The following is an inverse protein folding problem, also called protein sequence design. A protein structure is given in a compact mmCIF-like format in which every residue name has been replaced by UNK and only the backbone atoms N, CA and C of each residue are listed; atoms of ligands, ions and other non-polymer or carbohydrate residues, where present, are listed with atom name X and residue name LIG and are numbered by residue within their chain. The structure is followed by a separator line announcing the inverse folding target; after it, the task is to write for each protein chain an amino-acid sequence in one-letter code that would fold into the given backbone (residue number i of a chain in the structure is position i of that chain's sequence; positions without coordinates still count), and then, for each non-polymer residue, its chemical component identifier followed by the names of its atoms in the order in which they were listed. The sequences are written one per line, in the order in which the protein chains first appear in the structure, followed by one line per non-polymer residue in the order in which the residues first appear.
data_IF_396783771859
#
_entry.id   IF_396783771859
#
_cell.length_a   1.000
_cell.length_b   1.000
_cell.length_c   1.000
_cell.angle_alpha   90.00
_cell.angle_beta   90.00
_cell.angle_gamma   90.00
#
_symmetry.space_group_name_H-M   'P 1'
#
loop_
_entity.id
_entity.type
_entity.pdbx_description
1 polymer ?
#
# COMPACT_ATOMS: atom_id res chain seq x y z
N UNK A 1 -10.91 -11.52 1.82
CA UNK A 1 -11.60 -9.44 2.23
C UNK A 1 -11.11 -9.21 3.34
N UNK A 2 -10.38 -7.84 3.54
CA UNK A 2 -10.18 -7.33 4.51
C UNK A 2 -10.90 -6.41 4.70
N UNK A 3 -11.01 -5.15 5.52
CA UNK A 3 -11.37 -4.20 5.70
C UNK A 3 -11.05 -2.77 5.43
N UNK A 4 -10.96 -2.49 4.38
CA UNK A 4 -10.70 -0.94 4.37
C UNK A 4 -11.46 0.18 4.65
N UNK A 5 -10.89 1.38 4.04
CA UNK A 5 -11.07 2.98 5.31
C UNK A 5 -12.44 3.39 4.15
N UNK A 6 -13.18 3.70 5.25
CA UNK A 6 -14.82 4.10 4.73
C UNK A 6 -15.45 3.03 4.35
N UNK A 7 -15.48 1.76 5.49
CA UNK A 7 -16.33 1.07 5.55
C UNK A 7 -16.03 0.09 4.02
N UNK A 8 -14.84 0.11 3.12
CA UNK A 8 -15.03 -0.53 2.20
C UNK A 8 -13.96 -1.96 2.21
N UNK A 9 -14.55 -3.13 1.68
CA UNK A 9 -13.42 -3.94 1.47
C UNK A 9 -12.83 -4.38 0.62
N UNK A 10 -11.19 -4.62 1.13
CA UNK A 10 -10.34 -4.77 0.02
C UNK A 10 -10.00 -6.59 -0.10
N UNK A 11 -9.60 -6.55 -1.31
CA UNK A 11 -9.15 -8.05 -2.02
C UNK A 11 -8.02 -7.69 -2.31
N UNK A 12 -7.25 -8.50 -1.23
CA UNK A 12 -5.65 -8.80 -1.22
C UNK A 12 -5.21 -10.33 -1.24
N UNK A 13 -4.40 -10.57 -2.35
CA UNK A 13 -4.05 -11.75 -2.69
C UNK A 13 -2.86 -12.15 -2.70
N UNK A 14 -2.87 -12.88 -2.01
CA UNK A 14 -1.26 -13.84 -1.02
C UNK A 14 -0.74 -14.90 -1.75
N UNK A 15 0.34 -14.74 -2.95
CA UNK A 15 0.96 -16.03 -3.23
C UNK A 15 1.86 -16.53 -1.80
N UNK A 16 1.32 -17.08 -1.00
CA UNK A 16 2.18 -17.47 0.69
C UNK A 16 3.38 -18.22 0.20
N UNK A 17 3.69 -19.45 -0.89
CA UNK A 17 4.70 -20.04 -1.29
C UNK A 17 5.81 -19.20 -1.69
N UNK A 18 5.62 -18.27 -2.17
CA UNK A 18 6.02 -17.15 -3.17
C UNK A 18 6.39 -15.93 -2.02
N UNK A 19 5.46 -15.69 -1.04
CA UNK A 19 6.03 -14.36 -0.36
C UNK A 19 5.96 -13.27 -0.53
N UNK A 20 4.89 -13.20 -1.65
CA UNK A 20 4.36 -12.11 -2.37
C UNK A 20 2.94 -11.68 -2.12
N UNK A 21 2.90 -10.41 -2.12
CA UNK A 21 1.13 -9.95 -1.30
C UNK A 21 1.22 -8.55 -3.21
N UNK A 22 0.04 -8.79 -3.58
CA UNK A 22 -0.85 -8.58 -4.89
C UNK A 22 -1.90 -7.27 -4.03
N UNK A 23 -1.13 -6.26 -4.63
CA UNK A 23 -2.30 -5.08 -5.13
C UNK A 23 -2.86 -4.32 -5.64
N UNK A 24 -3.90 -4.16 -6.06
CA UNK A 24 -4.69 -3.52 -6.84
C UNK A 24 -3.90 -1.61 -6.93
N UNK A 25 -4.69 -1.31 -7.97
CA UNK A 25 -4.49 0.19 -7.70
C UNK A 25 -4.64 1.21 -6.34
N UNK A 26 -5.75 1.17 -6.02
CA UNK A 26 -5.89 1.77 -4.82
C UNK A 26 -6.14 0.94 -3.53
N UNK A 27 -5.54 -0.22 -3.11
CA UNK A 27 -5.73 -1.19 -2.02
C UNK A 27 -4.73 -0.74 -0.97
N UNK A 28 -3.39 -0.54 -1.29
CA UNK A 28 -2.20 -0.05 -0.17
C UNK A 28 -2.88 0.96 0.30
N UNK A 29 -3.31 2.25 -0.39
CA UNK A 29 -3.34 3.19 0.14
C UNK A 29 -5.32 3.44 1.26
N UNK A 30 -5.89 1.84 0.66
CA UNK A 30 -7.06 1.81 2.13
C UNK A 30 -7.15 0.94 2.89
N UNK A 31 -5.96 0.63 3.36
CA UNK A 31 -5.56 -0.07 3.91
C UNK A 31 -6.16 0.55 5.87
N UNK A 32 -6.86 -0.17 6.62
CA UNK A 32 -7.43 0.53 7.59
C UNK A 32 -6.43 -0.04 8.98
N UNK A 33 -6.01 0.49 9.82
CA UNK A 33 -5.70 -0.45 11.17
C UNK A 33 -5.96 -1.88 11.31
N UNK A 34 -6.77 -2.40 11.47
CA UNK A 34 -7.44 -3.00 11.60
C UNK A 34 -7.12 -4.35 10.04
N UNK A 35 -7.40 -3.44 8.63
CA UNK A 35 -6.89 -4.67 8.06
C UNK A 35 -5.80 -4.58 7.51
N UNK A 36 -4.78 -3.76 8.06
CA UNK A 36 -3.35 -4.32 8.14
C UNK A 36 -2.69 -4.96 9.58
N UNK A 37 -3.53 -5.40 9.97
CA UNK A 37 -3.34 -6.25 11.05
C UNK A 37 -3.40 -7.81 10.31
N UNK A 38 -4.65 -7.39 10.38
CA UNK A 38 -5.25 -8.93 9.73
C UNK A 38 -4.20 -9.67 8.69
N UNK A 39 -3.41 -8.91 7.32
CA UNK A 39 -2.89 -8.78 6.43
C UNK A 39 -1.39 -9.27 6.80
N UNK A 40 -1.14 -8.65 7.93
CA UNK A 40 0.44 -8.63 8.65
C UNK A 40 0.31 -10.36 9.41
N UNK A 41 -0.93 -10.35 10.14
CA UNK A 41 -1.37 -11.78 10.44
C UNK A 41 -0.98 -13.23 9.27
N UNK A 42 -1.72 -12.18 8.01
CA UNK A 42 -1.69 -13.55 7.17
C UNK A 42 -0.90 -13.97 6.29
N UNK A 43 0.26 -12.88 6.26
CA UNK A 43 1.62 -12.78 5.84
C UNK A 43 2.43 -13.57 6.66
N UNK A 44 2.48 -13.83 8.12
CA UNK A 44 2.82 -14.01 9.16
C UNK A 44 2.46 -15.90 9.66
N UNK A 45 1.30 -16.40 9.30
CA UNK A 45 1.11 -17.69 8.79
C UNK A 45 1.61 -18.03 7.77
N UNK A 46 2.14 -17.38 6.17
CA UNK A 46 2.85 -18.00 5.26
C UNK A 46 4.07 -18.33 5.72
N UNK A 47 4.69 -17.89 6.84
CA UNK A 47 6.40 -17.94 6.87
C UNK A 47 6.73 -19.85 7.33
N UNK A 48 5.61 -20.38 7.60
CA UNK A 48 5.59 -21.32 8.08
C UNK A 48 5.84 -22.51 6.63
N UNK A 49 5.73 -22.00 5.55
CA UNK A 49 5.83 -22.64 4.45
C UNK A 49 6.82 -22.41 3.58
N UNK A 50 7.51 -23.76 2.63
CA UNK A 50 8.86 -23.40 2.19
C UNK A 50 8.50 -22.58 1.37
N UNK A 51 9.34 -21.38 1.12
CA UNK A 51 9.64 -20.17 -0.15
C UNK A 51 9.91 -21.04 -1.41
N UNK A 52 9.09 -20.15 -2.49
CA UNK A 52 9.34 -20.99 -3.92
C UNK A 52 9.56 -19.64 -4.35
N UNK A 53 10.37 -19.92 -5.30
CA UNK A 53 10.71 -18.54 -6.61
C UNK A 53 9.64 -18.81 -6.94
N UNK A 54 9.36 -17.45 -7.20
CA UNK A 54 8.39 -16.73 -8.30
C UNK A 54 8.72 -17.23 -9.95
N UNK A 55 7.75 -18.00 -10.84
CA UNK A 55 8.24 -18.38 -11.91
C UNK A 55 8.66 -17.56 -13.10
N UNK A 56 9.45 -17.58 -13.68
CA UNK A 56 9.52 -15.96 -14.76
C UNK A 56 8.01 -16.08 -15.43
N UNK A 57 7.40 -17.13 -15.82
CA UNK A 57 6.14 -16.73 -16.62
C UNK A 57 5.56 -16.42 -15.89
N UNK A 58 5.19 -16.04 -14.51
CA UNK A 58 4.10 -15.30 -13.71
C UNK A 58 3.27 -14.20 -14.05
N UNK A 59 2.22 -14.34 -14.73
CA UNK A 59 1.67 -12.98 -15.13
C UNK A 59 0.46 -12.41 -13.90
N UNK A 60 0.11 -11.33 -14.55
CA UNK A 60 -1.00 -10.55 -13.36
C UNK A 60 -2.30 -11.56 -13.45
N UNK A 61 -2.18 -11.36 -11.80
CA UNK A 61 -3.16 -12.17 -10.88
C UNK A 61 -4.41 -12.37 -11.27
N UNK A 62 -4.88 -10.60 -12.30
CA UNK A 62 -6.24 -10.69 -12.93
C UNK A 62 -6.82 -10.60 -14.37
N UNK A 63 -5.08 -10.38 -15.17
CA UNK A 63 -5.62 -10.76 -16.78
C UNK A 63 -4.62 -11.78 -17.40
N UNK A 64 -3.31 -11.92 -16.39
CA UNK A 64 -2.50 -13.26 -16.85
C UNK A 64 -1.47 -12.50 -17.55
N UNK A 65 -1.98 -11.41 -18.11
CA UNK A 65 -0.66 -9.89 -18.54
C UNK A 65 0.77 -10.34 -18.09
N UNK A 66 1.99 -10.11 -18.78
CA UNK A 66 3.19 -10.16 -18.62
C UNK A 66 3.43 -8.86 -17.50
N UNK A 67 4.43 -8.96 -16.73
CA UNK A 67 4.33 -8.33 -15.12
C UNK A 67 5.85 -7.20 -15.72
N UNK A 68 5.98 -6.19 -15.40
CA UNK A 68 7.61 -5.23 -15.50
C UNK A 68 7.95 -4.78 -14.19
N UNK A 69 8.93 -5.05 -14.15
CA UNK A 69 10.11 -4.46 -12.77
C UNK A 69 9.91 -2.61 -12.55
N UNK A 70 9.25 -2.43 -11.72
CA UNK A 70 9.43 -0.92 -11.24
C UNK A 70 10.06 -0.37 -9.45
N UNK A 71 10.60 0.46 -9.95
CA UNK A 71 11.29 1.13 -8.96
C UNK A 71 10.66 1.67 -8.49
N UNK A 72 9.54 1.93 -7.29
CA UNK A 72 9.18 3.04 -6.11
C UNK A 72 10.67 3.58 -5.59
N UNK A 73 9.49 4.77 -4.89
CA UNK A 73 10.53 5.39 -4.19
C UNK A 73 9.62 5.70 -3.33
N UNK A 74 9.56 5.61 -2.02
CA UNK A 74 8.76 6.70 -0.93
C UNK A 74 10.15 7.17 -0.09
N UNK A 75 8.78 8.13 0.92
CA UNK A 75 9.77 8.60 2.34
C UNK A 75 11.04 8.26 2.96
N UNK A 76 10.39 6.56 2.81
CA UNK A 76 11.36 5.11 3.88
C UNK A 76 12.21 4.51 2.86
N UNK A 77 12.68 5.01 1.63
CA UNK A 77 13.52 4.29 0.84
C UNK A 77 12.58 3.77 -0.58
N UNK A 78 13.85 3.04 -1.37
CA UNK A 78 13.35 2.07 -2.55
C UNK A 78 12.77 1.36 -2.33
N UNK A 79 11.48 0.33 -3.36
CA UNK A 79 11.27 -0.61 -2.83
C UNK A 79 10.97 -1.21 -4.64
N UNK A 80 10.83 -2.51 -5.08
CA UNK A 80 10.43 -2.99 -6.08
C UNK A 80 9.37 -3.51 -6.32
N UNK A 81 8.61 -3.03 -7.29
CA UNK A 81 7.65 -3.80 -7.59
C UNK A 81 7.41 -4.51 -8.75
N UNK A 82 6.61 -6.03 -8.94
CA UNK A 82 6.33 -6.39 -10.29
C UNK A 82 4.92 -5.73 -10.84
N UNK A 83 4.92 -4.76 -11.70
CA UNK A 83 3.20 -4.25 -11.92
C UNK A 83 2.58 -4.86 -13.38
N UNK A 84 1.50 -4.96 -13.30
CA UNK A 84 0.64 -5.47 -14.54
C UNK A 84 0.88 -4.26 -15.66
N UNK A 85 1.63 -4.47 -16.56
CA UNK A 85 1.26 -3.90 -17.87
C UNK A 85 -0.12 -3.01 -18.18
N UNK A 86 -0.89 -3.69 -18.08
CA UNK A 86 -2.22 -2.61 -17.94
C UNK A 86 -2.59 -2.22 -16.43
N UNK A 87 -2.19 -1.89 -15.53
CA UNK A 87 -2.55 -1.32 -14.56
C UNK A 87 -3.49 -2.11 -14.04
N UNK A 88 -3.73 -3.31 -13.75
CA UNK A 88 -4.15 -3.58 -12.74
C UNK A 88 -3.78 -3.79 -11.39
N UNK A 89 -2.61 -3.80 -10.86
CA UNK A 89 -1.55 -3.92 -10.11
C UNK A 89 -0.66 -4.24 -9.75
N UNK A 90 0.03 -4.54 -8.76
CA UNK A 90 1.88 -4.89 -8.48
C UNK A 90 1.72 -6.38 -7.51
N UNK A 91 2.50 -7.38 -7.71
CA UNK A 91 3.65 -7.71 -6.68
C UNK A 91 4.61 -7.00 -5.90
N UNK A 92 4.12 -7.40 -4.69
CA UNK A 92 5.48 -6.94 -3.70
C UNK A 92 5.91 -8.14 -2.69
N UNK A 93 7.29 -8.01 -2.62
CA UNK A 93 7.64 -9.25 -1.50
C UNK A 93 6.82 -8.85 0.35
N UNK A 94 6.60 -9.33 1.01
CA UNK A 94 6.23 -9.18 2.55
C UNK A 94 7.37 -8.01 2.64
N UNK A 95 8.43 -8.24 3.02
CA UNK A 95 9.99 -7.01 3.05
C UNK A 95 9.87 -5.55 1.87
N UNK A 96 9.32 -5.80 0.88
CA UNK A 96 9.36 -4.50 0.65
C UNK A 96 7.90 -3.74 0.66
N UNK A 97 6.79 -4.39 1.45
CA UNK A 97 5.47 -3.76 1.62
C UNK A 97 5.95 -3.33 2.88
N UNK A 98 6.21 -3.66 3.73
CA UNK A 98 6.44 -3.28 5.25
C UNK A 98 7.66 -2.32 5.09
N UNK A 99 8.58 -2.24 4.19
CA UNK A 99 9.75 -1.45 4.10
C UNK A 99 9.06 -0.25 3.62
N UNK A 100 8.05 -0.18 2.45
CA UNK A 100 8.12 1.29 2.21
C UNK A 100 6.71 1.50 3.18
N UNK A 101 5.76 0.99 4.09
CA UNK A 101 5.44 1.79 5.53
C UNK A 101 6.20 1.80 6.86
N UNK A 102 7.67 1.71 5.86
CA UNK A 102 8.88 2.51 7.04
C UNK A 102 8.48 1.42 7.91
N UNK A 103 8.56 0.42 7.98
CA UNK A 103 8.13 -0.88 9.56
C UNK A 103 9.55 -1.40 9.62
N UNK A 104 10.24 -1.52 8.53
CA UNK A 104 11.36 -2.25 8.64
C UNK A 104 12.77 -1.39 8.26
N UNK A 105 13.76 -1.88 8.93
CA UNK A 105 15.15 -1.80 8.73
C UNK A 105 16.11 -2.67 8.63
N UNK A 106 17.40 -2.24 7.65
CA UNK A 106 18.71 -3.16 7.40
C UNK A 106 18.56 -3.72 9.09
N UNK A 107 19.24 -5.28 8.76
CA UNK A 107 20.10 -5.98 10.28
C UNK A 107 21.34 -5.26 10.57
N UNK A 108 21.48 -4.24 11.82
CA UNK A 108 23.49 -4.39 11.20
C UNK A 108 24.24 -5.26 12.07
N UNK A 109 25.57 -5.58 12.40
CA UNK A 109 26.58 -6.41 12.87
C UNK A 109 26.04 -6.64 14.10
N UNK A 110 25.65 -5.21 14.84
CA UNK A 110 25.47 -5.44 16.49
C UNK A 110 23.72 -6.39 16.92
N UNK A 111 22.77 -6.17 15.80
CA UNK A 111 21.71 -6.59 15.62
C UNK A 111 21.79 -8.25 15.83
N UNK A 112 22.55 -8.87 14.92
CA UNK A 112 22.54 -9.97 14.21
C UNK A 112 23.48 -10.75 15.40
N UNK A 113 24.52 -10.25 16.23
CA UNK A 113 25.11 -10.87 17.54
C UNK A 113 24.24 -10.88 18.74
N UNK A 114 23.00 -9.71 19.07
CA UNK A 114 22.40 -9.58 20.03
C UNK A 114 21.44 -10.88 19.83
N UNK A 115 20.81 -10.36 18.36
CA UNK A 115 19.65 -11.44 18.04
C UNK A 115 19.91 -13.29 18.24
N UNK A 116 21.64 -13.62 17.90
CA UNK A 116 22.51 -14.71 18.04
C UNK A 116 22.51 -15.21 19.79
N UNK A 117 22.91 -14.26 20.08
CA UNK A 117 23.69 -14.56 21.55
C UNK A 117 21.85 -14.86 22.54
N UNK A 118 21.04 -13.99 22.20
CA UNK A 118 19.49 -14.40 23.09
C UNK A 118 18.86 -15.38 22.32
N UNK A 119 18.58 -15.43 20.87
CA UNK A 119 17.51 -16.57 20.10
C UNK A 119 18.38 -17.49 19.37
N UNK A 120 19.52 -17.50 19.62
CA UNK A 120 20.18 -18.44 19.10
C UNK A 120 20.42 -18.53 17.63
N UNK A 121 19.58 -17.93 17.14
CA UNK A 121 18.89 -17.73 15.36
C UNK A 121 19.02 -16.19 14.68
N UNK A 122 18.70 -16.39 14.19
CA UNK A 122 17.94 -15.10 12.98
C UNK A 122 17.00 -16.02 11.75
N UNK A 123 15.61 -14.58 12.14
CA UNK A 123 15.37 -15.14 10.83
C UNK A 123 14.77 -14.31 9.93
N UNK A 124 14.63 -14.69 8.41
CA UNK A 124 13.97 -13.89 7.57
C UNK A 124 12.91 -13.39 7.28
N UNK A 125 12.56 -11.44 8.09
CA UNK A 125 11.41 -11.15 8.01
C UNK A 125 10.69 -11.39 6.64
N UNK A 126 10.58 -11.57 5.47
CA UNK A 126 10.26 -11.85 4.67
C UNK A 126 9.97 -13.40 4.75
N UNK A 127 10.63 -14.48 4.51
CA UNK A 127 10.08 -16.07 4.32
C UNK A 127 10.17 -16.77 5.39
N UNK A 128 10.61 -16.26 6.82
CA UNK A 128 10.80 -17.21 7.96
C UNK A 128 11.82 -18.26 7.82
N UNK A 129 12.96 -18.07 6.61
CA UNK A 129 13.52 -19.17 6.80
C UNK A 129 14.78 -18.36 7.64
N UNK A 130 15.73 -19.48 8.48
CA UNK A 130 17.04 -19.12 9.20
C UNK A 130 18.07 -18.72 8.26
N UNK A 131 18.64 -17.72 8.78
CA UNK A 131 19.38 -16.90 8.25
C UNK A 131 20.85 -16.82 9.09
N UNK A 132 22.10 -16.77 8.60
CA UNK A 132 23.71 -16.90 9.05
C UNK A 132 23.87 -15.98 9.18
N UNK A 133 24.61 -15.84 10.05
CA UNK A 133 25.64 -14.56 11.08
C UNK A 133 25.91 -13.92 10.17
N UNK A 134 26.39 -13.81 9.09
CA UNK A 134 26.91 -13.05 7.53
C UNK A 134 26.62 -13.04 6.73
N UNK A 135 25.36 -13.25 6.36
CA UNK A 135 24.03 -12.94 5.42
C UNK A 135 23.91 -11.83 5.14
N UNK A 136 24.14 -11.46 3.92
CA UNK A 136 24.03 -9.97 3.45
C UNK A 136 22.42 -10.03 2.80
N UNK A 137 21.94 -11.12 2.32
CA UNK A 137 20.56 -11.58 1.65
C UNK A 137 20.46 -13.06 2.17
N UNK A 138 19.10 -12.95 2.14
CA UNK A 138 18.35 -14.46 2.45
C UNK A 138 18.89 -15.19 1.26
N UNK A 139 19.69 -16.73 1.46
CA UNK A 139 19.46 -17.18 0.09
C UNK A 139 18.10 -18.25 -0.03
N UNK A 140 17.16 -18.25 0.37
CA UNK A 140 15.86 -18.49 -0.04
C UNK A 140 15.19 -17.58 -0.56
N UNK A 141 14.76 -16.00 -0.52
CA UNK A 141 14.09 -15.42 -0.85
C UNK A 141 14.67 -14.30 -1.73
N UNK A 142 16.19 -14.11 -1.03
CA UNK A 142 16.96 -12.90 -1.67
C UNK A 142 16.83 -11.42 -1.12
N UNK A 143 15.82 -11.23 -0.19
CA UNK A 143 15.34 -10.03 0.69
C UNK A 143 16.74 -9.92 1.45
N UNK A 144 16.81 -8.60 1.70
CA UNK A 144 17.54 -8.08 2.75
C UNK A 144 17.29 -8.68 4.24
N UNK A 145 18.11 -9.08 4.88
CA UNK A 145 17.55 -9.37 6.33
C UNK A 145 17.54 -8.21 7.26
N UNK A 146 16.35 -7.83 7.90
CA UNK A 146 15.46 -6.63 8.20
C UNK A 146 14.66 -7.02 9.46
N UNK A 147 14.96 -6.06 10.36
CA UNK A 147 14.35 -5.85 11.81
C UNK A 147 13.16 -4.76 11.89
N UNK A 148 11.86 -5.89 12.19
CA UNK A 148 10.65 -4.92 12.15
C UNK A 148 10.15 -4.34 13.89
N UNK A 149 10.29 -2.71 13.70
CA UNK A 149 9.57 -2.21 14.33
C UNK A 149 8.37 -2.67 15.36
N UNK A 150 8.23 -3.07 16.28
CA UNK A 150 6.74 -3.26 17.06
C UNK A 150 6.10 -1.75 17.04
N UNK A 151 6.36 -1.09 17.91
CA UNK A 151 6.45 0.29 17.96
C UNK A 151 5.65 0.86 16.86
N UNK A 152 6.68 0.74 15.92
CA UNK A 152 6.32 1.44 14.98
C UNK A 152 4.98 0.53 14.19
N UNK A 153 4.67 -0.74 14.09
CA UNK A 153 3.46 -1.13 13.72
C UNK A 153 2.42 -1.15 14.76
N UNK A 154 3.15 -0.69 16.02
CA UNK A 154 2.07 -0.64 16.38
C UNK A 154 0.92 1.12 16.42
N UNK A 155 1.80 1.60 16.10
CA UNK A 155 1.66 3.03 15.76
C UNK A 155 0.43 3.04 14.35
N UNK A 156 1.22 2.39 13.25
CA UNK A 156 0.68 2.34 12.07
C UNK A 156 -0.61 1.09 12.43
N UNK A 157 -0.74 0.68 13.22
CA UNK A 157 -1.92 0.05 13.37
C UNK A 157 -3.38 0.90 13.90
N UNK A 158 -2.37 2.10 14.82
CA UNK A 158 -3.42 2.99 15.10
C UNK A 158 -3.43 4.47 14.85
N UNK A 159 -3.06 5.27 13.66
CA UNK A 159 -2.79 6.63 13.42
C UNK A 159 -3.62 7.24 13.95
N UNK A 160 -4.91 7.17 14.45
CA UNK A 160 -5.74 8.32 14.99
C UNK A 160 -5.42 8.44 16.37
N UNK A 161 -4.61 7.43 16.93
CA UNK A 161 -3.77 7.45 18.55
C UNK A 161 -4.94 7.10 19.40
N UNK A 162 -5.97 6.11 18.97
CA UNK A 162 -6.99 6.11 20.07
C UNK A 162 -6.83 5.01 21.53
N UNK A 163 -5.75 4.18 20.84
CA UNK A 163 -4.69 3.40 21.92
C UNK A 163 -4.02 3.84 22.80
N UNK A 164 -3.97 5.30 22.62
CA UNK A 164 -3.30 6.37 23.46
C UNK A 164 -3.76 6.64 24.82
N UNK A 165 -3.38 6.05 26.04
CA UNK A 165 -3.92 6.20 27.25
C UNK A 165 -4.59 8.45 27.43
N UNK A 166 -5.91 8.13 27.80
CA UNK A 166 -6.63 9.75 27.78
C UNK A 166 -5.56 10.82 28.39
N UNK A 167 -5.99 11.86 28.00
CA UNK A 167 -4.89 13.25 28.07
C UNK A 167 -5.04 13.88 29.54
N UNK A 168 -5.35 13.29 30.47
CA UNK A 168 -4.89 13.23 31.99
C UNK A 168 -3.14 13.73 32.15
N UNK A 169 -2.12 13.15 31.16
CA UNK A 169 -1.00 12.78 31.65
C UNK A 169 -0.28 13.52 30.18
N UNK A 170 -1.08 14.70 30.00
CA UNK A 170 -0.71 15.87 29.66
C UNK A 170 0.63 16.56 29.67
N UNK A 171 2.36 16.33 29.54
CA UNK A 171 3.36 17.01 29.59
C UNK A 171 4.07 16.56 28.30
N UNK A 172 3.93 18.08 27.39
CA UNK A 172 3.69 18.33 25.84
C UNK A 172 5.74 18.58 26.22
N UNK A 173 6.39 17.04 26.27
CA UNK A 173 7.76 16.65 26.39
C UNK A 173 8.15 15.85 24.86
N UNK A 174 7.96 16.53 23.37
CA UNK A 174 9.15 16.17 22.62
C UNK A 174 8.29 14.53 21.38
N UNK A 175 8.01 15.11 20.67
CA UNK A 175 7.98 14.46 19.13
C UNK A 175 9.27 13.87 19.13
N UNK A 176 10.29 13.14 19.62
CA UNK A 176 11.86 12.74 19.40
C UNK A 176 11.99 11.29 19.82
N UNK A 177 10.74 10.83 20.91
CA UNK A 177 11.79 9.34 21.83
C UNK A 177 10.02 8.82 21.58
N UNK A 178 10.58 7.01 20.85
CA UNK A 178 9.54 6.51 20.76
C UNK A 178 9.17 6.05 22.17
N UNK A 179 8.23 5.38 22.54
CA UNK A 179 7.87 4.68 23.95
C UNK A 179 8.16 3.28 24.37
N UNK A 180 8.82 2.86 24.89
CA UNK A 180 8.66 1.30 24.98
C UNK A 180 7.41 0.55 25.05
N UNK A 181 6.94 -0.20 24.50
CA UNK A 181 5.47 -0.82 24.73
C UNK A 181 5.14 -2.43 25.71
N UNK A 182 6.45 -1.91 26.77
CA UNK A 182 6.25 -2.65 27.98
C UNK A 182 6.33 -1.81 29.09
N UNK A 183 6.96 -1.01 28.81
CA UNK A 183 7.38 -0.01 30.52
C UNK A 183 7.11 1.49 30.20
N UNK A 184 6.72 2.15 29.08
CA UNK A 184 6.50 3.40 28.66
C UNK A 184 7.71 4.15 28.43
N UNK A 185 8.94 3.76 28.75
CA UNK A 185 9.75 4.45 28.66
C UNK A 185 10.04 4.93 27.44
N UNK A 186 10.62 6.29 27.19
CA UNK A 186 11.37 6.80 26.14
C UNK A 186 12.38 6.24 25.83
N UNK A 187 12.60 6.09 24.10
CA UNK A 187 13.61 4.97 22.89
C UNK A 187 13.91 6.05 23.07
N UNK A 188 15.81 6.22 22.51
CA UNK A 188 16.15 7.44 21.90
C UNK A 188 15.39 6.97 20.37
N UNK A 189 15.64 7.98 19.50
CA UNK A 189 15.69 8.18 18.66
C UNK A 189 17.17 7.37 17.46
N UNK A 190 16.99 6.09 16.93
CA UNK A 190 17.89 5.52 16.47
C UNK A 190 18.09 4.61 17.92
N UNK A 191 17.50 3.23 17.69
CA UNK A 191 17.20 2.20 18.00
C UNK A 191 18.19 1.29 18.86
N UNK A 192 17.90 1.20 20.45
CA UNK A 192 18.37 0.57 21.09
C UNK A 192 17.56 -1.19 20.42
N UNK A 193 17.97 -2.32 20.49
CA UNK A 193 17.77 -3.72 20.25
C UNK A 193 16.12 -3.54 21.63
N UNK A 194 16.65 -3.22 22.70
CA UNK A 194 16.26 -3.55 24.04
C UNK A 194 15.56 -2.24 24.55
N UNK A 195 14.68 -2.02 25.04
CA UNK A 195 14.04 -0.89 26.32
C UNK A 195 15.46 -0.82 27.17
N UNK A 196 16.36 0.09 27.26
CA UNK A 196 16.98 0.67 28.71
C UNK A 196 16.37 0.42 29.68
N UNK A 197 15.25 0.19 30.04
CA UNK A 197 14.73 0.62 31.69
C UNK A 197 13.98 -0.44 32.02
N UNK A 198 13.29 -1.20 30.66
CA UNK A 198 13.16 -2.54 31.52
C UNK A 198 13.57 -3.94 30.45
N UNK A 199 14.40 -3.40 29.51
CA UNK A 199 14.94 -4.87 29.02
C UNK A 199 14.45 -5.29 27.70
N UNK A 200 13.07 -4.72 27.30
CA UNK A 200 12.18 -5.58 26.91
C UNK A 200 12.78 -5.34 25.45
N UNK A 201 12.64 -6.72 24.48
CA UNK A 201 13.82 -6.86 23.22
C UNK A 201 11.75 -6.08 22.16
N UNK A 202 12.47 -4.80 21.76
CA UNK A 202 12.06 -4.08 20.57
C UNK A 202 12.01 -4.67 18.85
N UNK A 203 13.14 -5.12 18.82
CA UNK A 203 13.29 -5.83 17.69
C UNK A 203 13.36 -6.92 17.40
N UNK A 204 12.22 -7.70 16.31
CA UNK A 204 12.21 -9.45 15.76
C UNK A 204 12.17 -9.19 14.27
N UNK A 205 12.72 -10.47 13.92
CA UNK A 205 13.44 -10.76 12.97
C UNK A 205 12.25 -12.05 12.14
N UNK A 206 11.48 -12.53 13.22
CA UNK A 206 10.07 -13.14 12.65
C UNK A 206 9.06 -12.73 12.63
N UNK A 207 8.06 -12.50 11.13
CA UNK A 207 6.88 -11.85 11.58
C UNK A 207 5.92 -11.77 11.99
N UNK A 208 6.01 -13.71 12.43
CA UNK A 208 4.90 -14.34 13.35
C UNK A 208 5.14 -13.39 14.89
N UNK A 209 5.82 -13.52 15.17
CA UNK A 209 6.31 -13.24 16.73
C UNK A 209 6.12 -11.21 16.62
N UNK A 210 5.79 -10.26 16.16
CA UNK A 210 5.87 -9.24 15.55
C UNK A 210 4.23 -9.27 16.00
N UNK A 211 3.20 -9.73 14.63
CA UNK A 211 2.22 -10.17 14.87
C UNK A 211 1.30 -10.60 15.96
N UNK A 212 1.96 -11.64 17.17
CA UNK A 212 1.56 -11.68 18.16
C UNK A 212 1.33 -10.73 19.10
N UNK A 213 2.45 -9.75 18.85
CA UNK A 213 2.91 -8.77 20.23
C UNK A 213 1.90 -7.70 20.33
N UNK A 214 1.41 -7.23 18.63
CA UNK A 214 0.40 -6.42 18.71
C UNK A 214 -1.04 -7.07 18.03
N UNK A 215 -1.26 -8.21 17.92
CA UNK A 215 -2.75 -8.95 17.75
C UNK A 215 -3.49 -8.38 19.10
N UNK A 216 -2.87 -8.22 20.29
CA UNK A 216 -3.98 -8.17 21.55
C UNK A 216 -4.56 -6.34 21.21
N UNK A 217 -4.09 -6.01 20.15
CA UNK A 217 -4.53 -4.93 19.97
C UNK A 217 -6.20 -5.17 18.99
N UNK A 218 -6.40 -5.83 18.48
CA UNK A 218 -7.31 -6.48 17.10
C UNK A 218 -8.81 -5.89 17.84
N UNK A 219 -9.04 -6.12 18.79
CA UNK A 219 -10.65 -5.78 19.37
C UNK A 219 -10.67 -5.03 19.66
N UNK A 220 -9.72 -3.52 20.39
CA UNK A 220 -9.50 -2.01 19.78
C UNK A 220 -9.72 -1.39 18.72
N UNK A 221 -9.19 -1.80 18.17
CA UNK A 221 -9.14 -1.58 16.60
C UNK A 221 -9.70 -1.28 15.98
N UNK A 222 -11.01 -2.98 15.91
CA UNK A 222 -12.07 -2.94 15.21
C UNK A 222 -13.10 -2.20 15.81
N UNK A 223 -13.15 -2.04 17.34
CA UNK A 223 -14.18 -1.50 17.96
C UNK A 223 -14.27 0.09 17.30
N UNK A 224 -12.89 0.54 17.37
CA UNK A 224 -12.62 1.59 16.69
C UNK A 224 -13.52 2.33 15.27
N UNK A 225 -12.74 1.26 14.43
CA UNK A 225 -13.09 1.56 13.21
C UNK A 225 -14.71 1.56 13.08
N UNK A 226 -15.61 0.70 13.67
CA UNK A 226 -17.07 0.34 13.73
C UNK A 226 -17.71 1.61 14.38
N UNK A 227 -17.07 2.49 15.27
CA UNK A 227 -18.14 3.39 15.81
C UNK A 227 -16.64 4.07 16.41
N UNK A 228 -16.07 5.20 15.57
CA UNK A 228 -15.14 5.97 15.88
C UNK A 228 -15.46 6.84 17.06
N UNK A 229 -14.18 7.34 17.90
CA UNK A 229 -14.75 8.33 18.80
C UNK A 229 -15.11 9.82 18.21
N UNK A 230 -15.90 10.56 18.79
CA UNK A 230 -16.63 11.73 18.44
C UNK A 230 -15.10 12.96 18.05
N UNK A 231 -14.31 13.15 19.07
CA UNK A 231 -13.20 13.87 18.61
C UNK A 231 -12.53 13.48 17.43
N UNK A 232 -12.52 12.07 17.48
CA UNK A 232 -11.59 11.32 15.76
C UNK A 232 -12.58 11.87 14.34
N UNK A 233 -13.84 11.93 14.65
CA UNK A 233 -14.93 12.18 13.59
C UNK A 233 -14.87 13.95 13.24
N UNK A 234 -14.89 14.35 14.73
CA UNK A 234 -14.18 16.22 14.28
C UNK A 234 -13.30 16.42 13.66
N UNK A 235 -11.95 15.92 14.19
CA UNK A 235 -10.69 16.29 13.60
C UNK A 235 -10.69 15.70 12.17
N UNK A 236 -11.20 14.77 11.93
CA UNK A 236 -11.76 14.27 10.42
C UNK A 236 -12.02 15.31 9.50
N UNK A 237 -13.37 15.70 10.22
CA UNK A 237 -14.32 16.92 9.78
C UNK A 237 -13.61 18.27 9.22
N UNK A 238 -13.22 18.75 10.31
CA UNK A 238 -11.81 19.87 10.38
C UNK A 238 -10.50 19.67 9.03
N UNK A 239 -10.08 18.63 8.84
CA UNK A 239 -9.45 18.16 8.06
C UNK A 239 -9.47 18.14 6.47
N UNK A 240 -10.88 17.97 6.44
CA UNK A 240 -11.94 17.86 5.04
C UNK A 240 -11.66 19.48 4.74
N UNK A 241 -12.55 20.06 5.69
CA UNK A 241 -13.08 21.23 5.73
C UNK A 241 -11.69 22.55 5.39
N UNK A 242 -10.19 21.71 5.68
CA UNK A 242 -9.60 22.97 5.17
C UNK A 242 -9.00 22.26 4.18
N UNK A 243 -9.52 21.24 3.81
CA UNK A 243 -8.24 20.89 2.70
C UNK A 243 -9.61 20.85 0.97
N UNK A 244 -10.66 21.58 1.27
CA UNK A 244 -12.07 21.61 0.62
C UNK A 244 -11.74 22.91 -0.60
N UNK A 245 -11.10 23.63 -0.32
CA UNK A 245 -10.55 25.33 -0.65
C UNK A 245 -9.72 24.62 -1.64
N UNK A 246 -8.43 24.03 -1.55
CA UNK A 246 -7.79 23.65 -2.57
C UNK A 246 -8.16 22.25 -3.89
N UNK A 247 -8.94 21.61 -3.25
CA UNK A 247 -10.04 20.39 -4.02
C UNK A 247 -10.76 21.01 -5.22
N UNK A 248 -12.05 22.40 -4.44
CA UNK A 248 -12.29 23.11 -5.52
C UNK A 248 -11.39 24.07 -6.51
N UNK A 249 -10.51 24.50 -6.40
CA UNK A 249 -9.33 25.15 -7.27
C UNK A 249 -9.00 24.03 -8.32
N UNK A 250 -8.42 22.68 -7.43
CA UNK A 250 -7.82 22.01 -8.42
C UNK A 250 -8.94 21.64 -9.65
N UNK A 251 -10.34 21.59 -9.15
CA UNK A 251 -11.60 20.74 -9.68
C UNK A 251 -11.92 21.81 -10.88
N UNK A 252 -12.34 23.36 -10.68
CA UNK A 252 -11.90 24.40 -11.17
C UNK A 252 -10.89 24.30 -12.63
N UNK A 253 -10.18 24.36 -12.33
CA UNK A 253 -8.64 23.72 -12.86
C UNK A 253 -8.75 22.98 -14.02
N UNK A 254 -9.32 21.54 -13.78
CA UNK A 254 -9.48 20.47 -14.76
C UNK A 254 -10.55 20.63 -15.41
N UNK A 255 -11.86 21.48 -15.09
CA UNK A 255 -12.93 21.82 -15.65
C UNK A 255 -12.08 23.03 -17.05
N UNK A 256 -11.39 23.51 -16.39
CA UNK A 256 -11.44 24.59 -17.35
C UNK A 256 -10.05 24.11 -18.66
N UNK A 257 -9.63 23.19 -17.93
CA UNK A 257 -8.49 22.03 -19.08
C UNK A 257 -9.37 21.34 -19.87
N UNK A 258 -10.61 21.15 -19.36
CA UNK A 258 -11.57 20.06 -20.17
C UNK A 258 -12.32 20.90 -21.08
N UNK A 259 -12.70 22.23 -20.85
CA UNK A 259 -13.25 23.05 -21.82
C UNK A 259 -12.51 23.64 -22.74
N UNK A 260 -11.05 23.98 -22.30
CA UNK A 260 -10.35 24.34 -23.66
C UNK A 260 -10.18 23.12 -24.50
N UNK A 261 -9.99 21.46 -24.04
CA UNK A 261 -9.60 20.69 -24.93
C UNK A 261 -11.32 20.58 -25.88
N UNK A 262 -12.67 20.88 -25.35
CA UNK A 262 -13.92 20.98 -26.11
C UNK A 262 -13.87 22.13 -27.02
N UNK A 263 -13.10 23.27 -26.81
CA UNK A 263 -13.12 24.47 -27.62
C UNK A 263 -11.93 24.08 -28.65
N UNK A 264 -11.05 23.46 -28.30
CA UNK A 264 -10.19 22.93 -29.49
C UNK A 264 -10.57 22.00 -30.71
N UNK A 265 -11.70 21.30 -30.02
CA UNK A 265 -12.57 19.95 -30.75
C UNK A 265 -13.36 21.26 -31.74
N UNK A 266 -13.27 21.32 -32.87
CA UNK A 266 -14.58 21.93 -33.91
C UNK A 266 -15.45 21.55 -32.84
N UNK A 267 -16.47 22.05 -32.61
CA UNK A 267 -18.03 22.01 -32.96
C UNK A 267 -17.80 22.63 -34.56
N UNK A 268 -17.92 21.44 -35.24
CA UNK A 268 -17.96 21.47 -36.49
C UNK A 268 -19.40 22.54 -36.62
N UNK A 269 -18.92 23.60 -37.58
CA UNK A 269 -20.33 25.05 -37.71
C UNK A 269 -21.03 23.87 -38.90
N UNK A 270 -22.36 23.66 -38.37
CA UNK A 270 -23.59 23.03 -38.53
C UNK A 270 -24.54 23.71 -39.73
N UNK A 271 -23.55 25.01 -39.96
CA UNK A 271 -24.15 26.41 -41.23
C UNK A 271 -23.16 25.65 -42.58
N UNK A 272 -21.99 24.78 -42.22
CA UNK A 272 -21.20 24.91 -43.61
C UNK A 272 -21.46 23.29 -44.18
N UNK A 273 -22.31 22.41 -43.49
CA UNK A 273 -23.37 21.23 -44.35
C UNK A 273 -23.60 21.73 -46.06
N UNK A 274 -24.21 22.87 -45.58
CA UNK A 274 -25.58 23.20 -47.07
C UNK A 274 -24.80 24.49 -47.66
N UNK A 275 -23.27 24.82 -47.80
CA UNK A 275 -22.69 25.99 -48.28
C UNK A 275 -22.04 25.58 -49.33
N UNK A 276 -21.50 24.29 -49.21
CA UNK A 276 -20.24 23.77 -49.91
C UNK A 276 -20.55 23.14 -52.06
N UNK A 277 -20.44 23.96 -52.56
CA UNK A 277 -20.88 23.61 -53.91
C UNK A 277 -20.82 22.73 -54.11
N UNK A 278 -21.58 21.92 -54.82
CA UNK A 278 -22.09 20.62 -55.49
C UNK A 278 -20.92 19.84 -56.55
N UNK A 279 -20.14 19.07 -55.69
CA UNK A 279 -19.19 18.58 -56.20
C UNK A 279 -19.60 17.60 -57.15
N UNK A 280 -19.81 17.43 -58.60
CA UNK A 280 -20.05 16.68 -59.78
C UNK A 280 -20.45 14.79 -59.64
N UNK A 281 -19.12 14.80 -58.29
CA UNK A 281 -18.21 13.20 -57.70
C UNK A 281 -19.36 12.95 -56.78
N UNK A 282 -20.28 14.19 -56.17
CA UNK A 282 -20.99 13.81 -54.95
C UNK A 282 -22.45 13.14 -55.39
N UNK A 283 -23.27 14.06 -56.40
CA UNK A 283 -24.36 13.75 -57.25
C UNK A 283 -24.01 12.12 -57.95
N UNK A 284 -22.84 11.80 -58.62
CA UNK A 284 -22.95 10.17 -58.92
C UNK A 284 -22.67 9.41 -58.30
N UNK A 285 -22.24 9.45 -57.04
CA UNK A 285 -22.66 8.88 -55.89
C UNK A 285 -23.80 8.50 -55.21
N UNK A 286 -24.71 9.96 -54.63
CA UNK A 286 -26.20 9.36 -54.67
C UNK A 286 -26.88 8.75 -55.73
N UNK A 287 -26.40 9.03 -56.94
CA UNK A 287 -27.22 8.63 -58.59
C UNK A 287 -27.59 6.92 -57.96
N UNK A 288 -25.87 6.57 -57.79
CA UNK A 288 -25.47 5.42 -57.90
C UNK A 288 -26.04 4.16 -56.39
N UNK A 289 -26.00 5.13 -55.34
CA UNK A 289 -27.00 4.33 -53.83
C UNK A 289 -28.27 4.62 -54.25
N UNK A 290 -28.94 5.23 -54.86
CA UNK A 290 -30.42 5.53 -55.10
C UNK A 290 -31.00 4.45 -55.97
N UNK A 291 -30.00 4.32 -57.09
CA UNK A 291 -30.22 3.25 -58.06
C UNK A 291 -29.97 1.96 -57.25
N UNK A 292 -28.80 1.32 -56.50
CA UNK A 292 -28.47 0.64 -55.88
C UNK A 292 -29.85 0.12 -55.07
N UNK A 293 -30.32 0.58 -54.42
CA UNK A 293 -31.55 0.38 -53.24
C UNK A 293 -32.59 0.66 -54.06
N UNK A 294 -32.94 1.12 -54.98
CA UNK A 294 -34.15 0.52 -55.90
C UNK A 294 -34.35 -0.55 -56.53
N UNK A 295 -32.81 -1.14 -57.58
CA UNK A 295 -32.82 -2.22 -57.73
C UNK A 295 -32.31 -3.73 -56.51
N UNK A 296 -32.20 -3.66 -55.59
CA UNK A 296 -32.26 -4.50 -54.39
C UNK A 296 -33.69 -4.31 -53.49
N UNK A 297 -34.57 -3.54 -53.65
CA UNK A 297 -35.54 -3.53 -52.78
C UNK A 297 -36.74 -2.58 -53.41
N UNK A 298 -36.92 -2.64 -54.71
CA UNK A 298 -38.16 -2.39 -55.31
C UNK A 298 -37.94 -3.98 -56.46
#
# INVERSE_FOLDING_TARGET
MLPGHYGRTVEIDLCGGCHLVWFDLSETARLTGPALLDLIGAMARTQDLPHLTLRPDAGCARCGATLKTVHNRSRWGRSLHLECRAGHGAYQSFAQFLQEKGLLRPLSLVDRARLLERHGHIDCVNCGAALGKGDEQCRYCGSVPSLLDVARLARALDPEGVLEPQAVHQDPARQEAMQCGACGAALPPGLSVDCAQCGATLAISRLGDAHERVATLGPALRAHAHKPAPEVVRRRLDALDADLPRRREFAAKMQAEADQRRGRGEVGDWGDLFSSGTNPLRAVLLALAIWFVWYFWG
#
